data_IF_643393002507
#
_entry.id   IF_643393002507
#
_cell.length_a   1.000
_cell.length_b   1.000
_cell.length_c   1.000
_cell.angle_alpha   90.00
_cell.angle_beta   90.00
_cell.angle_gamma   90.00
#
_symmetry.space_group_name_H-M   'P 1'
#
loop_
_entity.id
_entity.type
_entity.pdbx_description
1 polymer ?
#
# COMPACT_ATOMS: atom_id res chain seq x y z
N UNK A 1 17.57 -8.15 -0.66
CA UNK A 1 15.75 -8.27 -0.45
C UNK A 1 15.29 -8.80 -1.07
N UNK A 2 14.14 -9.73 -0.79
CA UNK A 2 12.69 -9.21 -1.86
C UNK A 2 12.23 -7.75 -2.03
N UNK A 3 11.31 -7.59 -3.07
CA UNK A 3 11.09 -6.60 -3.23
C UNK A 3 9.72 -6.43 -2.25
N UNK A 4 8.89 -7.41 -1.64
CA UNK A 4 7.83 -7.55 -0.80
C UNK A 4 8.70 -7.38 0.80
N UNK A 5 9.93 -7.26 0.77
CA UNK A 5 10.71 -6.77 2.15
C UNK A 5 11.24 -5.34 2.04
N UNK A 6 11.32 -5.02 0.67
CA UNK A 6 11.52 -3.44 0.56
C UNK A 6 10.03 -2.67 1.03
N UNK A 7 8.67 -2.85 0.37
CA UNK A 7 7.78 -2.32 0.61
C UNK A 7 7.68 -2.51 2.13
N UNK A 8 7.93 -3.91 2.61
CA UNK A 8 7.31 -3.67 3.80
C UNK A 8 8.03 -2.30 5.08
N UNK A 9 9.30 -2.47 4.53
CA UNK A 9 10.44 -1.84 5.32
C UNK A 9 9.77 -0.71 4.91
N UNK A 10 9.42 -0.09 3.52
CA UNK A 10 9.11 1.11 3.51
C UNK A 10 7.58 2.06 4.26
N UNK A 11 6.64 0.64 4.35
CA UNK A 11 5.81 0.86 5.13
C UNK A 11 6.29 1.50 6.69
N UNK A 12 6.45 0.70 7.37
CA UNK A 12 7.22 0.77 8.84
C UNK A 12 7.49 2.01 8.61
N UNK A 13 8.86 2.54 8.04
CA UNK A 13 9.33 3.63 8.04
C UNK A 13 8.52 4.80 7.99
N UNK A 14 7.32 4.64 6.98
CA UNK A 14 6.35 5.67 6.55
C UNK A 14 5.84 5.75 7.71
N UNK A 15 5.10 5.01 8.64
CA UNK A 15 4.45 4.81 9.66
C UNK A 15 5.04 5.21 11.22
N UNK A 16 6.06 4.86 11.63
CA UNK A 16 6.90 5.47 12.35
C UNK A 16 6.98 6.74 12.59
N UNK A 17 7.40 7.56 10.94
CA UNK A 17 7.60 9.34 11.10
C UNK A 17 6.50 9.57 10.71
N UNK A 18 5.18 9.06 10.42
CA UNK A 18 3.91 9.81 9.96
C UNK A 18 2.96 9.81 11.48
N UNK A 19 3.24 9.16 12.63
CA UNK A 19 3.04 8.84 13.83
C UNK A 19 2.90 10.03 14.64
N UNK A 20 4.52 10.57 14.91
CA UNK A 20 5.01 11.64 15.60
C UNK A 20 4.33 13.07 15.35
N UNK A 21 4.34 13.38 13.74
CA UNK A 21 4.27 14.21 13.21
C UNK A 21 2.83 15.09 12.90
N UNK A 22 2.32 13.91 12.93
CA UNK A 22 0.47 14.20 13.05
C UNK A 22 -0.63 13.05 13.86
N UNK A 23 -0.12 13.12 14.67
CA UNK A 23 -0.90 11.90 15.47
C UNK A 23 -1.61 10.07 14.63
N UNK A 24 -1.66 9.79 15.69
CA UNK A 24 -1.82 7.70 15.62
C UNK A 24 -2.90 7.78 14.19
N UNK A 25 -4.46 8.56 14.59
CA UNK A 25 -5.20 8.52 13.59
C UNK A 25 -4.94 8.94 11.71
N UNK A 26 -4.65 10.40 11.76
CA UNK A 26 -4.02 10.92 10.76
C UNK A 26 -3.29 9.96 10.12
N UNK A 27 -2.31 9.52 11.05
CA UNK A 27 -1.02 8.63 10.04
C UNK A 27 -1.36 7.68 9.74
N UNK A 28 -2.51 6.63 10.65
CA UNK A 28 -3.44 5.68 10.39
C UNK A 28 -4.26 6.03 8.99
N UNK A 29 -4.70 7.21 8.39
CA UNK A 29 -5.51 7.53 7.97
C UNK A 29 -4.60 7.65 6.41
N UNK A 30 -3.36 7.97 6.68
CA UNK A 30 -2.43 8.39 5.68
C UNK A 30 -1.94 7.34 5.15
N UNK A 31 -1.06 6.04 5.78
CA UNK A 31 -0.92 4.62 5.81
C UNK A 31 -1.81 4.15 4.66
N UNK A 32 -3.09 3.77 5.40
CA UNK A 32 -4.31 3.04 4.67
C UNK A 32 -4.63 3.91 3.50
N UNK A 33 -5.28 4.81 3.56
CA UNK A 33 -5.89 5.80 2.45
C UNK A 33 -5.02 6.03 1.76
N UNK A 34 -3.95 6.38 1.62
CA UNK A 34 -2.94 6.95 0.00
C UNK A 34 -3.10 5.31 -0.57
N UNK A 35 -2.88 4.29 -0.35
CA UNK A 35 -2.79 3.19 -0.83
C UNK A 35 -4.41 2.77 -1.76
N UNK A 36 -5.41 3.13 -0.43
CA UNK A 36 -6.71 3.10 -1.28
C UNK A 36 -7.28 4.14 -1.89
N UNK A 37 -6.80 5.00 -1.86
CA UNK A 37 -7.08 6.29 -3.10
C UNK A 37 -6.22 5.88 -4.42
N UNK A 38 -5.15 5.81 -4.15
CA UNK A 38 -4.02 5.11 -5.50
C UNK A 38 -4.67 4.01 -6.24
N UNK A 39 -5.26 2.94 -5.28
CA UNK A 39 -5.85 2.30 -5.79
C UNK A 39 -7.23 2.79 -7.08
N UNK A 40 -7.98 3.52 -6.30
CA UNK A 40 -9.26 4.17 -6.79
C UNK A 40 -9.04 4.87 -8.30
N UNK A 41 -8.10 5.43 -8.40
CA UNK A 41 -7.28 6.37 -9.08
C UNK A 41 -6.63 5.33 -10.10
N UNK A 42 -6.35 4.27 -9.96
CA UNK A 42 -6.01 3.62 -11.50
C UNK A 42 -7.42 3.81 -12.50
N UNK A 43 -6.73 3.32 -13.38
CA UNK A 43 -7.89 3.33 -14.79
C UNK A 43 -8.28 1.74 -14.43
N UNK A 44 -9.15 1.25 -15.06
CA UNK A 44 -10.40 0.32 -14.89
C UNK A 44 -9.01 -1.11 -15.61
N UNK A 45 -8.03 -0.54 -16.91
CA UNK A 45 -6.97 -1.55 -17.64
C UNK A 45 -6.28 -1.86 -16.45
N UNK A 46 -5.91 -0.82 -15.37
CA UNK A 46 -4.61 -1.04 -14.62
C UNK A 46 -5.65 -2.06 -13.21
N UNK A 47 -6.02 -1.57 -12.77
CA UNK A 47 -6.93 -2.28 -11.71
C UNK A 47 -7.17 -3.85 -12.00
N UNK A 48 -8.02 -4.14 -13.39
CA UNK A 48 -7.68 -5.77 -14.11
C UNK A 48 -6.81 -6.04 -14.26
N UNK A 49 -5.62 -5.71 -14.56
CA UNK A 49 -4.47 -6.39 -14.78
C UNK A 49 -4.10 -6.81 -12.93
N UNK A 50 -3.44 -5.56 -11.86
CA UNK A 50 -3.55 -6.18 -11.10
C UNK A 50 -4.32 -7.14 -10.13
N UNK A 51 -5.73 -7.26 -10.47
CA UNK A 51 -6.24 -8.30 -10.10
C UNK A 51 -5.80 -9.84 -10.39
N UNK A 52 -5.53 -9.89 -11.88
CA UNK A 52 -4.99 -10.78 -12.72
C UNK A 52 -4.18 -11.35 -11.65
N UNK A 53 -2.93 -10.68 -12.22
CA UNK A 53 -1.65 -10.49 -10.85
C UNK A 53 -1.44 -11.37 -9.77
N UNK A 54 -2.31 -10.63 -8.90
CA UNK A 54 -2.64 -10.60 -7.66
C UNK A 54 -3.14 -12.34 -7.28
N UNK A 55 -4.25 -12.50 -7.92
CA UNK A 55 -5.19 -13.89 -8.45
C UNK A 55 -4.15 -15.24 -8.90
N UNK A 56 -2.77 -14.53 -9.28
CA UNK A 56 -2.21 -15.88 -10.53
C UNK A 56 -0.96 -16.07 -8.80
N UNK A 57 -1.22 -14.94 -7.92
CA UNK A 57 0.38 -15.50 -7.01
C UNK A 57 -0.72 -16.22 -5.61
N UNK A 58 -2.19 -16.04 -5.42
CA UNK A 58 -2.69 -16.82 -4.47
C UNK A 58 -2.92 -18.51 -4.97
N UNK A 59 -2.58 -19.07 -5.56
CA UNK A 59 -2.48 -20.64 -6.23
C UNK A 59 -1.61 -20.56 -6.47
N UNK A 60 -0.26 -20.27 -5.91
CA UNK A 60 0.88 -21.08 -5.88
C UNK A 60 1.75 -20.72 -4.86
#
# INVERSE_FOLDING_TARGET
>A
MSNGAKVAVAGVVAAAVLWPLIGFWWALLVVIGVPVAGYLLLDPSQRRRLRRINNKQIGR
#
